data_IF_757394354320
#
_entry.id   IF_757394354320
#
_cell.length_a   1.000
_cell.length_b   1.000
_cell.length_c   1.000
_cell.angle_alpha   90.00
_cell.angle_beta   90.00
_cell.angle_gamma   90.00
#
_symmetry.space_group_name_H-M   'P 1'
#
loop_
_entity.id
_entity.type
_entity.pdbx_description
1 polymer ?
#
# COMPACT_ATOMS: atom_id res chain seq x y z
N UNK A 1 -11.42 -13.07 -25.67
CA UNK A 1 -12.24 -13.34 -24.63
C UNK A 1 -12.26 -13.01 -23.40
N UNK A 2 -12.70 -11.70 -23.45
CA UNK A 2 -11.99 -11.24 -22.05
C UNK A 2 -13.52 -10.37 -21.14
N UNK A 3 -14.87 -10.41 -21.98
CA UNK A 3 -15.99 -9.71 -21.42
C UNK A 3 -16.64 -10.65 -19.74
N UNK A 4 -16.57 -11.88 -20.26
CA UNK A 4 -17.28 -12.30 -18.97
C UNK A 4 -17.21 -12.32 -17.73
N UNK A 5 -15.85 -12.36 -17.32
CA UNK A 5 -15.36 -12.32 -15.96
C UNK A 5 -15.55 -10.69 -15.27
N UNK A 6 -15.41 -9.36 -15.92
CA UNK A 6 -16.10 -8.22 -15.33
C UNK A 6 -17.39 -8.12 -14.74
N UNK A 7 -18.53 -8.79 -15.44
CA UNK A 7 -19.46 -9.00 -15.16
C UNK A 7 -20.14 -10.44 -14.03
N UNK A 8 -19.36 -11.15 -14.23
CA UNK A 8 -19.41 -12.15 -12.66
C UNK A 8 -18.23 -11.29 -11.53
N UNK A 9 -17.75 -10.31 -11.86
CA UNK A 9 -16.95 -10.22 -10.41
C UNK A 9 -17.99 -9.02 -9.93
N UNK A 10 -18.65 -8.19 -11.04
CA UNK A 10 -19.68 -7.26 -10.41
C UNK A 10 -20.90 -7.92 -9.89
N UNK A 11 -21.49 -9.20 -10.51
CA UNK A 11 -21.94 -9.89 -9.92
C UNK A 11 -22.07 -10.49 -8.42
N UNK A 12 -20.48 -11.02 -8.28
CA UNK A 12 -20.35 -11.86 -6.82
C UNK A 12 -19.98 -10.50 -6.17
N UNK A 13 -19.78 -9.40 -6.24
CA UNK A 13 -20.09 -8.43 -5.63
C UNK A 13 -21.00 -7.55 -5.11
N UNK A 14 -22.33 -8.21 -6.02
CA UNK A 14 -23.56 -7.76 -5.31
C UNK A 14 -24.11 -9.14 -4.40
N UNK A 15 -23.68 -10.15 -4.63
CA UNK A 15 -23.97 -11.23 -3.79
C UNK A 15 -23.50 -10.88 -2.29
N UNK A 16 -22.05 -10.36 -2.30
CA UNK A 16 -21.26 -10.19 -0.94
C UNK A 16 -21.83 -8.98 -0.29
N UNK A 17 -23.10 -7.96 -1.23
CA UNK A 17 -23.85 -7.11 -0.25
C UNK A 17 -24.73 -7.66 -0.17
N UNK A 18 -25.37 -8.80 -0.76
CA UNK A 18 -26.64 -8.93 -0.45
C UNK A 18 -26.53 -10.09 0.75
N UNK A 19 -25.54 -10.77 1.13
CA UNK A 19 -25.06 -11.99 1.95
C UNK A 19 -25.62 -13.22 1.22
N UNK A 20 -25.72 -13.38 -0.10
CA UNK A 20 -25.93 -14.50 -0.63
C UNK A 20 -24.97 -15.70 -0.92
N UNK A 21 -25.38 -16.75 -1.38
CA UNK A 21 -24.30 -17.30 -1.48
C UNK A 21 -23.06 -17.52 -3.00
N UNK A 22 -22.11 -17.41 -2.56
CA UNK A 22 -20.89 -16.85 -3.97
C UNK A 22 -20.36 -18.33 -4.35
N UNK A 23 -20.63 -19.50 -3.77
CA UNK A 23 -19.83 -20.90 -4.88
C UNK A 23 -20.48 -20.89 -6.35
N UNK A 24 -21.72 -20.42 -6.96
CA UNK A 24 -22.37 -20.65 -7.64
C UNK A 24 -21.59 -19.86 -9.21
N UNK A 25 -20.93 -18.68 -8.24
CA UNK A 25 -20.28 -17.40 -8.93
C UNK A 25 -18.76 -17.57 -9.17
N UNK A 26 -18.33 -17.90 -7.87
CA UNK A 26 -16.99 -18.29 -7.71
C UNK A 26 -16.17 -19.44 -8.97
N UNK A 27 -17.36 -20.45 -8.92
CA UNK A 27 -16.99 -21.65 -10.13
C UNK A 27 -17.20 -21.26 -11.02
N UNK A 28 -17.34 -20.03 -11.75
CA UNK A 28 -17.74 -19.35 -12.82
C UNK A 28 -16.99 -18.57 -13.25
N UNK A 29 -15.77 -17.93 -12.63
CA UNK A 29 -14.64 -17.14 -12.72
C UNK A 29 -13.41 -17.94 -13.62
N UNK A 30 -13.06 -17.36 -14.26
CA UNK A 30 -11.93 -18.01 -14.95
C UNK A 30 -10.73 -17.37 -14.20
N UNK A 31 -9.42 -18.70 -14.42
CA UNK A 31 -8.69 -19.54 -13.68
C UNK A 31 -7.53 -17.64 -13.40
N UNK A 32 -7.21 -16.84 -14.48
CA UNK A 32 -6.69 -15.89 -14.33
C UNK A 32 -7.58 -14.88 -12.92
N UNK A 33 -8.90 -14.20 -13.13
CA UNK A 33 -9.91 -13.64 -12.06
C UNK A 33 -9.49 -14.22 -10.82
N UNK A 34 -9.78 -16.08 -10.75
CA UNK A 34 -9.46 -17.07 -9.27
C UNK A 34 -8.25 -16.38 -8.96
N UNK A 35 -6.91 -16.50 -9.51
CA UNK A 35 -5.56 -16.14 -9.00
C UNK A 35 -6.16 -14.56 -8.36
N UNK A 36 -6.76 -13.64 -8.55
CA UNK A 36 -6.51 -12.23 -8.11
C UNK A 36 -6.79 -12.96 -5.99
N UNK A 37 -6.14 -11.41 -5.49
CA UNK A 37 -6.27 -11.77 -4.07
C UNK A 37 -7.73 -11.71 -3.48
N UNK A 38 -8.53 -10.94 -3.79
CA UNK A 38 -9.77 -10.76 -4.00
C UNK A 38 -10.43 -12.03 -3.83
N UNK A 39 -10.72 -12.75 -4.69
CA UNK A 39 -11.26 -13.60 -4.90
C UNK A 39 -10.74 -14.98 -4.06
N UNK A 40 -9.59 -15.03 -4.13
CA UNK A 40 -8.87 -16.11 -3.15
C UNK A 40 -9.07 -16.16 -1.44
N UNK A 41 -9.42 -14.86 -1.12
CA UNK A 41 -9.93 -14.58 0.11
C UNK A 41 -11.46 -14.95 0.06
N UNK A 42 -11.86 -14.29 -0.61
CA UNK A 42 -13.76 -15.23 -0.85
C UNK A 42 -13.94 -16.28 -0.45
N UNK A 43 -13.16 -17.10 -1.76
CA UNK A 43 -12.90 -18.68 -1.85
C UNK A 43 -12.95 -19.38 -0.33
N UNK A 44 -11.24 -18.90 0.15
CA UNK A 44 -11.26 -19.26 1.45
C UNK A 44 -11.98 -19.16 2.76
N UNK A 45 -13.08 -18.41 2.37
CA UNK A 45 -14.08 -18.13 3.29
C UNK A 45 -15.53 -18.61 3.37
N UNK A 46 -15.81 -19.21 2.45
CA UNK A 46 -16.58 -20.00 1.68
C UNK A 46 -16.25 -21.75 2.26
N UNK A 47 -15.61 -21.90 1.89
CA UNK A 47 -14.90 -23.05 2.70
C UNK A 47 -15.20 -23.91 3.53
N UNK A 48 -16.43 -24.82 3.76
CA UNK A 48 -15.92 -25.57 4.86
C UNK A 48 -15.28 -26.23 6.11
N UNK A 49 -14.12 -27.01 5.19
CA UNK A 49 -13.64 -27.29 5.63
C UNK A 49 -11.95 -26.38 6.62
N UNK A 50 -12.26 -26.40 7.73
CA UNK A 50 -11.30 -25.74 8.85
C UNK A 50 -9.97 -25.71 8.48
N UNK A 51 -9.20 -26.77 8.20
CA UNK A 51 -8.14 -26.92 8.24
C UNK A 51 -7.73 -26.39 6.43
N UNK A 52 -8.20 -26.81 5.67
CA UNK A 52 -7.92 -26.28 3.89
C UNK A 52 -7.94 -24.36 4.18
N UNK A 53 -9.11 -24.44 4.94
CA UNK A 53 -9.57 -22.67 4.99
C UNK A 53 -7.79 -21.66 5.72
N UNK A 54 -7.66 -22.14 6.64
CA UNK A 54 -6.62 -21.74 7.31
C UNK A 54 -5.12 -21.99 6.70
N UNK A 55 -4.97 -22.88 5.74
CA UNK A 55 -3.53 -23.01 4.88
C UNK A 55 -3.60 -21.69 3.83
N UNK A 56 -5.07 -22.02 3.32
CA UNK A 56 -5.54 -20.62 1.94
C UNK A 56 -5.20 -19.13 2.87
N UNK A 57 -5.90 -18.87 3.58
CA UNK A 57 -5.51 -17.92 4.69
C UNK A 57 -4.14 -17.21 5.24
N UNK A 58 -3.04 -18.83 5.89
CA UNK A 58 -2.27 -18.38 5.72
C UNK A 58 -0.53 -18.16 4.60
N UNK A 59 -1.31 -18.80 3.45
CA UNK A 59 -0.87 -18.57 1.92
C UNK A 59 -1.24 -17.04 1.86
N UNK A 60 -2.74 -16.57 1.92
CA UNK A 60 -2.44 -15.02 1.52
C UNK A 60 -2.16 -13.88 2.61
N UNK A 61 -1.93 -14.16 4.03
CA UNK A 61 -1.72 -13.94 4.94
C UNK A 61 0.53 -13.41 4.70
N UNK A 62 0.86 -14.11 3.80
CA UNK A 62 2.03 -13.50 3.50
C UNK A 62 2.09 -13.01 2.13
N UNK A 63 1.20 -12.55 1.90
CA UNK A 63 1.15 -11.50 0.79
C UNK A 63 0.95 -10.05 1.21
N UNK A 64 1.36 -9.11 0.04
CA UNK A 64 1.03 -7.92 0.85
C UNK A 64 -0.15 -7.43 0.37
N UNK A 65 -1.20 -6.87 0.80
CA UNK A 65 -2.31 -6.26 -0.13
C UNK A 65 -3.60 -6.08 1.27
N UNK A 66 -4.39 -5.48 1.04
CA UNK A 66 -5.63 -5.57 1.98
C UNK A 66 -5.98 -6.93 2.39
N UNK A 67 -6.64 -7.67 1.51
CA UNK A 67 -6.91 -9.03 1.58
C UNK A 67 -6.11 -9.84 2.77
N UNK A 68 -4.58 -9.61 2.28
CA UNK A 68 -4.19 -10.92 3.24
C UNK A 68 -3.88 -10.05 4.47
N UNK A 69 -4.15 -8.88 4.84
CA UNK A 69 -4.42 -7.91 6.32
C UNK A 69 -5.87 -8.71 6.50
N UNK A 70 -6.67 -8.53 6.08
CA UNK A 70 -8.02 -9.65 6.18
C UNK A 70 -7.84 -11.35 6.84
N UNK A 71 -7.51 -11.69 5.27
CA UNK A 71 -6.76 -13.11 5.97
C UNK A 71 -5.88 -13.43 7.36
N UNK A 72 -5.28 -12.34 7.99
CA UNK A 72 -4.34 -12.54 9.14
C UNK A 72 -5.58 -12.28 10.10
N UNK A 73 -6.17 -11.31 10.20
CA UNK A 73 -7.08 -10.61 11.18
C UNK A 73 -7.86 -12.15 11.13
N UNK A 74 -8.37 -12.57 10.47
CA UNK A 74 -9.45 -14.09 10.61
C UNK A 74 -8.73 -14.75 10.88
N UNK A 75 -7.49 -15.01 10.76
CA UNK A 75 -6.33 -16.32 11.67
C UNK A 75 -5.97 -15.98 13.38
N UNK A 76 -6.31 -14.56 13.56
CA UNK A 76 -6.04 -13.93 14.65
C UNK A 76 -4.25 -13.60 14.97
N UNK A 77 -3.58 -13.30 13.73
CA UNK A 77 -2.34 -13.17 13.57
C UNK A 77 -2.25 -11.98 13.34
N UNK A 78 -0.75 -11.84 14.11
CA UNK A 78 -0.12 -10.21 13.85
C UNK A 78 0.00 -10.13 12.40
N UNK A 79 -0.34 -9.36 11.32
CA UNK A 79 -0.02 -9.42 10.26
C UNK A 79 1.47 -8.83 10.03
N UNK A 80 2.01 -9.04 9.36
CA UNK A 80 3.72 -8.79 9.49
C UNK A 80 4.05 -8.59 7.56
N UNK A 81 4.65 -6.98 7.26
CA UNK A 81 4.44 -6.99 5.89
C UNK A 81 6.06 -8.18 6.09
N UNK A 82 5.80 -8.61 4.92
CA UNK A 82 7.11 -9.19 4.15
C UNK A 82 8.00 -8.04 4.01
N UNK A 83 8.95 -7.78 4.52
CA UNK A 83 10.44 -6.83 4.20
C UNK A 83 11.44 -7.50 3.13
N UNK A 84 11.48 -7.32 1.83
CA UNK A 84 12.53 -7.70 0.84
C UNK A 84 13.75 -7.20 1.50
N UNK A 85 14.77 -7.90 1.47
CA UNK A 85 16.28 -8.00 1.67
C UNK A 85 16.68 -6.95 0.68
N UNK A 86 17.31 -6.10 0.68
CA UNK A 86 17.50 -5.23 -0.88
C UNK A 86 18.80 -5.08 -0.83
N UNK A 87 20.13 -5.68 -1.75
CA UNK A 87 21.06 -5.46 -1.78
C UNK A 87 21.36 -4.14 -1.87
N UNK A 88 22.79 -3.43 -1.15
CA UNK A 88 23.25 -2.40 -1.44
C UNK A 88 24.05 -2.60 -2.56
N UNK A 89 23.88 -1.03 -3.06
CA UNK A 89 25.38 -0.94 -4.37
C UNK A 89 26.73 -1.14 -4.28
N UNK A 90 27.54 -1.71 -4.61
CA UNK A 90 28.76 -2.07 -4.45
C UNK A 90 29.26 -0.65 -4.81
N UNK A 91 30.53 -0.35 -4.12
CA UNK A 91 31.65 0.48 -4.59
C UNK A 91 31.52 0.92 -5.95
N UNK A 92 31.92 -0.37 -6.87
CA UNK A 92 32.01 -0.19 -8.46
C UNK A 92 30.76 0.05 -8.95
N UNK A 93 30.02 -0.26 -8.53
CA UNK A 93 28.53 0.66 -9.18
C UNK A 93 28.44 1.54 -9.15
N UNK A 94 28.53 2.56 -8.18
CA UNK A 94 28.53 3.91 -7.45
C UNK A 94 29.77 4.43 -8.18
N UNK A 95 30.58 4.38 -8.66
CA UNK A 95 31.11 5.14 -9.77
C UNK A 95 31.21 4.78 -11.09
N UNK A 96 30.70 3.99 -11.67
CA UNK A 96 29.88 3.34 -13.01
C UNK A 96 28.68 4.59 -13.30
N UNK A 97 28.01 4.78 -11.83
CA UNK A 97 26.69 5.02 -11.72
C UNK A 97 27.00 7.03 -11.45
N UNK A 98 27.96 7.15 -10.94
CA UNK A 98 28.54 8.86 -10.77
C UNK A 98 28.07 9.64 -11.41
N UNK A 99 28.23 9.60 -12.80
CA UNK A 99 28.35 10.70 -13.73
C UNK A 99 26.55 10.63 -14.20
N UNK A 100 25.47 9.96 -13.92
CA UNK A 100 24.26 10.34 -14.02
C UNK A 100 23.31 10.25 -12.47
N UNK A 101 24.06 10.11 -11.57
CA UNK A 101 23.66 10.59 -10.37
C UNK A 101 23.92 11.71 -10.23
N UNK A 102 25.15 12.55 -9.95
CA UNK A 102 25.68 13.75 -10.02
C UNK A 102 24.61 14.78 -11.20
N UNK A 103 24.53 14.34 -12.24
CA UNK A 103 23.55 14.79 -13.31
C UNK A 103 22.20 14.65 -12.43
N UNK A 104 21.68 13.96 -11.63
CA UNK A 104 20.38 14.34 -11.47
C UNK A 104 20.34 15.37 -9.81
N UNK A 105 20.99 14.76 -9.26
CA UNK A 105 21.63 15.51 -8.24
C UNK A 105 21.59 17.55 -8.52
N UNK A 106 22.25 17.92 -9.84
CA UNK A 106 22.11 19.32 -10.04
C UNK A 106 20.84 19.59 -10.36
N UNK A 107 20.14 19.08 -11.26
CA UNK A 107 18.54 18.87 -11.80
C UNK A 107 17.96 19.63 -10.72
N UNK A 108 18.21 18.78 -9.45
CA UNK A 108 17.75 18.75 -8.17
C UNK A 108 17.89 20.06 -7.22
N UNK A 109 19.15 20.42 -7.50
CA UNK A 109 19.82 21.87 -7.13
C UNK A 109 19.31 22.68 -7.98
N UNK A 110 19.01 23.15 -8.90
CA UNK A 110 18.00 23.80 -9.81
C UNK A 110 16.93 23.94 -9.08
N UNK A 111 16.20 22.86 -8.71
CA UNK A 111 14.64 22.87 -8.51
C UNK A 111 13.86 22.09 -9.87
N UNK A 112 14.37 21.19 -10.96
CA UNK A 112 13.66 21.23 -11.94
C UNK A 112 13.59 19.62 -11.37
N UNK A 113 12.87 19.19 -11.09
CA UNK A 113 12.31 17.78 -10.49
C UNK A 113 11.58 17.05 -11.77
N UNK A 114 10.83 17.30 -12.27
CA UNK A 114 9.99 16.65 -13.38
C UNK A 114 11.03 16.53 -13.99
N UNK A 115 12.19 16.97 -14.66
CA UNK A 115 13.64 16.81 -15.62
C UNK A 115 14.23 15.50 -14.82
N UNK A 116 14.43 15.65 -13.39
CA UNK A 116 15.35 14.96 -13.09
C UNK A 116 14.68 13.54 -12.95
N UNK A 117 13.30 13.93 -12.28
CA UNK A 117 12.60 12.37 -12.53
C UNK A 117 12.32 11.49 -14.30
N UNK A 118 12.28 12.32 -14.77
CA UNK A 118 12.54 11.84 -16.26
C UNK A 118 13.88 11.06 -16.68
N UNK A 119 14.69 11.67 -16.22
CA UNK A 119 15.87 11.46 -16.45
C UNK A 119 16.47 10.05 -15.96
N UNK A 120 15.61 10.19 -14.48
CA UNK A 120 15.93 8.93 -13.54
C UNK A 120 15.05 7.55 -13.79
N UNK A 121 13.64 7.91 -14.43
CA UNK A 121 12.91 6.70 -15.03
C UNK A 121 13.68 6.26 -16.19
N UNK A 122 13.75 6.73 -17.03
CA UNK A 122 14.73 6.33 -18.50
C UNK A 122 15.79 5.91 -17.90
N UNK A 123 16.51 6.17 -17.57
CA UNK A 123 17.70 5.85 -16.94
C UNK A 123 17.80 3.79 -16.26
N UNK A 124 16.89 4.27 -15.41
CA UNK A 124 16.75 2.96 -14.91
C UNK A 124 16.02 1.63 -15.54
N UNK A 125 15.42 2.09 -16.06
CA UNK A 125 14.34 1.07 -17.18
C UNK A 125 15.56 0.79 -18.20
N UNK A 126 16.82 1.34 -18.69
CA UNK A 126 17.80 1.12 -19.84
C UNK A 126 19.04 0.38 -19.06
N UNK A 127 19.08 0.56 -17.81
CA UNK A 127 20.03 -0.14 -16.98
C UNK A 127 20.43 -1.79 -17.48
N UNK A 128 21.49 -2.15 -18.34
CA UNK A 128 21.61 -3.36 -18.76
C UNK A 128 22.29 -4.02 -17.65
N UNK A 129 21.60 -5.68 -17.24
CA UNK A 129 22.28 -6.38 -16.36
C UNK A 129 23.54 -6.90 -17.07
N UNK A 130 24.66 -6.46 -15.93
CA UNK A 130 25.87 -6.59 -15.93
C UNK A 130 26.09 -8.26 -15.66
N UNK A 131 26.47 -9.39 -16.96
CA UNK A 131 26.78 -10.22 -17.08
C UNK A 131 27.53 -10.90 -15.08
N UNK A 132 26.09 -11.55 -14.34
CA UNK A 132 26.33 -11.78 -12.43
C UNK A 132 25.31 -11.94 -12.16
N UNK A 133 25.51 -12.34 -11.08
CA UNK A 133 24.59 -12.71 -9.94
C UNK A 133 23.62 -11.36 -9.99
N UNK A 134 23.78 -10.27 -10.15
CA UNK A 134 23.20 -9.23 -10.51
C UNK A 134 22.07 -8.89 -11.27
N UNK A 135 20.81 -9.65 -10.63
CA UNK A 135 19.63 -9.35 -12.23
C UNK A 135 19.53 -7.85 -11.92
N UNK A 136 18.33 -7.54 -12.70
CA UNK A 136 18.67 -6.13 -13.11
C UNK A 136 17.58 -5.92 -12.36
N UNK A 137 16.45 -6.52 -11.58
CA UNK A 137 15.93 -6.02 -10.68
C UNK A 137 16.42 -5.82 -9.62
N UNK A 138 17.40 -6.55 -9.06
CA UNK A 138 18.14 -5.97 -7.83
C UNK A 138 19.00 -4.74 -7.92
N UNK A 139 19.72 -4.74 -8.63
CA UNK A 139 19.81 -3.64 -9.10
C UNK A 139 19.29 -1.84 -9.06
N UNK A 140 17.95 -2.30 -9.60
CA UNK A 140 16.98 -0.96 -9.44
C UNK A 140 16.41 -1.34 -8.20
N UNK A 141 16.11 -2.31 -7.03
CA UNK A 141 16.27 -2.18 -5.86
C UNK A 141 16.91 -1.47 -5.28
N UNK A 142 18.45 -2.00 -5.37
CA UNK A 142 19.59 -1.04 -4.74
C UNK A 142 19.74 0.51 -5.25
N UNK A 143 19.58 0.73 -6.13
CA UNK A 143 19.28 2.26 -6.52
C UNK A 143 18.06 2.83 -5.94
N UNK A 144 16.62 2.47 -5.67
CA UNK A 144 15.85 3.12 -4.76
C UNK A 144 16.17 3.08 -3.68
N UNK A 145 17.06 2.20 -3.02
CA UNK A 145 17.17 2.11 -1.42
C UNK A 145 18.60 3.48 -1.29
N UNK A 146 19.02 3.34 -2.20
CA UNK A 146 20.23 4.95 -2.18
C UNK A 146 19.43 6.01 -2.65
N UNK A 147 18.83 6.30 -3.04
CA UNK A 147 17.05 7.40 -3.50
C UNK A 147 17.16 7.76 -1.96
N UNK A 148 16.14 6.65 -1.12
CA UNK A 148 15.95 6.87 -0.11
C UNK A 148 16.92 7.61 1.38
N UNK A 149 18.42 6.90 1.13
CA UNK A 149 18.91 7.29 2.10
C UNK A 149 19.73 8.64 1.52
N UNK A 150 19.42 9.48 0.44
CA UNK A 150 19.76 10.88 -0.18
C UNK A 150 18.48 11.48 0.20
N UNK A 151 17.37 11.16 0.73
CA UNK A 151 15.81 11.46 0.45
C UNK A 151 15.18 12.48 -0.62
N UNK A 152 15.50 11.51 -1.57
CA UNK A 152 14.54 12.04 -2.69
C UNK A 152 13.48 11.45 -3.29
N UNK A 153 12.59 11.85 -2.47
CA UNK A 153 11.02 11.01 -1.98
C UNK A 153 10.35 11.84 -3.54
N UNK A 154 10.63 12.07 -4.15
CA UNK A 154 10.28 12.41 -5.79
C UNK A 154 9.73 11.42 -6.34
N UNK A 155 10.13 10.65 -6.72
CA UNK A 155 10.19 9.40 -8.04
C UNK A 155 9.03 8.17 -7.35
N UNK A 156 8.45 9.00 -6.57
CA UNK A 156 7.79 7.95 -5.88
C UNK A 156 6.63 6.96 -6.37
N UNK A 157 6.26 6.94 -7.87
CA UNK A 157 4.96 6.56 -8.36
C UNK A 157 4.66 5.95 -9.54
N UNK A 158 5.43 6.15 -10.75
CA UNK A 158 5.37 6.07 -11.77
C UNK A 158 6.41 4.92 -12.70
N UNK A 159 6.83 4.32 -12.37
CA UNK A 159 7.93 2.95 -12.33
C UNK A 159 6.99 1.85 -11.97
N UNK A 160 6.18 1.51 -12.84
CA UNK A 160 5.24 0.06 -12.61
C UNK A 160 6.33 -1.00 -12.78
N UNK A 161 7.03 -1.26 -11.71
CA UNK A 161 7.86 -2.55 -11.55
C UNK A 161 6.77 -3.94 -12.20
N UNK A 162 6.68 -4.38 -13.03
CA UNK A 162 5.91 -5.50 -13.03
C UNK A 162 6.32 -6.53 -12.13
N UNK A 163 7.27 -6.26 -11.13
CA UNK A 163 7.66 -8.05 -10.07
C UNK A 163 7.16 -7.05 -8.70
N UNK A 164 5.73 -7.70 -8.42
CA UNK A 164 5.39 -7.70 -6.91
C UNK A 164 6.62 -7.59 -6.05
N UNK A 165 7.60 -8.20 -5.93
CA UNK A 165 8.79 -7.91 -5.15
C UNK A 165 9.30 -6.56 -4.51
N UNK A 166 9.14 -5.79 -5.61
CA UNK A 166 9.78 -4.04 -5.82
C UNK A 166 8.82 -3.42 -5.02
N UNK A 167 7.36 -3.60 -4.90
CA UNK A 167 6.49 -2.98 -4.15
C UNK A 167 6.83 -2.65 -2.38
N UNK A 168 7.85 -3.74 -1.91
CA UNK A 168 8.04 -3.79 -0.43
C UNK A 168 8.76 -2.41 0.00
N UNK A 169 9.63 -2.40 -0.70
CA UNK A 169 10.64 -1.00 -0.53
C UNK A 169 9.84 0.00 -0.60
N UNK A 170 8.63 0.41 -1.74
CA UNK A 170 7.56 1.48 -1.52
C UNK A 170 6.76 1.48 -0.40
N UNK A 171 6.66 0.86 0.65
CA UNK A 171 5.83 0.76 1.92
C UNK A 171 6.27 1.75 2.43
N UNK A 172 7.77 1.91 3.01
CA UNK A 172 8.33 3.20 3.29
C UNK A 172 8.18 4.36 2.20
N UNK A 173 8.69 4.05 1.29
CA UNK A 173 8.38 5.52 0.42
C UNK A 173 6.82 5.59 0.38
N UNK A 174 5.87 4.93 0.87
CA UNK A 174 4.34 5.21 0.59
C UNK A 174 3.90 6.40 1.96
N UNK A 175 5.15 6.57 3.02
CA UNK A 175 4.70 7.43 3.97
C UNK A 175 6.16 7.78 4.35
N UNK A 176 6.50 8.68 3.71
CA UNK A 176 7.77 9.36 4.65
C UNK A 176 7.78 10.14 6.12
N UNK A 177 7.80 9.33 6.70
CA UNK A 177 7.82 10.00 8.67
C UNK A 177 7.87 11.53 8.36
N UNK A 178 8.77 11.96 7.24
CA UNK A 178 8.92 13.49 8.06
C UNK A 178 7.69 14.62 7.32
N UNK A 179 7.16 14.00 6.89
CA UNK A 179 5.38 14.39 6.56
C UNK A 179 4.83 14.49 7.53
N UNK A 180 4.56 12.88 8.10
CA UNK A 180 3.97 12.36 9.22
C UNK A 180 4.03 13.56 10.71
N UNK A 181 5.41 14.42 10.82
CA UNK A 181 5.04 15.10 11.61
C UNK A 181 4.10 16.63 12.00
N UNK A 182 4.06 17.23 10.31
CA UNK A 182 3.29 18.09 10.19
C UNK A 182 1.57 17.82 9.92
N UNK A 183 1.55 16.44 9.58
CA UNK A 183 -0.16 15.83 9.36
C UNK A 183 -0.42 14.96 10.96
N UNK A 184 0.78 14.38 11.48
CA UNK A 184 0.04 14.47 13.17
C UNK A 184 -0.16 15.43 13.83
N UNK A 185 0.27 16.61 13.64
CA UNK A 185 0.05 17.88 14.29
C UNK A 185 -1.29 18.43 13.81
N UNK A 186 -1.64 18.38 12.40
CA UNK A 186 -3.04 19.01 12.03
C UNK A 186 -4.21 17.97 12.73
N UNK A 187 -3.91 16.55 12.69
CA UNK A 187 -4.94 15.67 13.01
C UNK A 187 -4.78 15.77 14.23
N UNK A 188 -4.04 16.01 15.60
CA UNK A 188 -4.29 16.51 16.99
C UNK A 188 -4.80 17.55 17.20
N UNK A 189 -4.54 18.87 16.38
CA UNK A 189 -5.17 19.99 16.11
C UNK A 189 -6.34 19.83 16.35
N UNK A 190 -7.16 18.67 14.77
CA UNK A 190 -8.55 18.80 14.64
C UNK A 190 -9.57 17.86 15.49
N UNK A 191 -8.45 17.17 15.60
CA UNK A 191 -8.93 16.37 17.16
C UNK A 191 -9.37 16.70 18.27
N UNK A 192 -8.52 17.99 18.92
CA UNK A 192 -8.81 18.75 19.72
C UNK A 192 -10.08 19.88 19.67
N UNK A 193 -9.79 19.88 18.51
CA UNK A 193 -10.88 21.15 18.40
C UNK A 193 -12.28 20.29 18.60
N UNK A 194 -12.67 19.14 17.59
CA UNK A 194 -13.67 18.57 17.59
C UNK A 194 -14.37 18.12 19.34
N UNK A 195 -13.02 17.21 20.30
CA UNK A 195 -13.47 17.57 21.43
C UNK A 195 -13.78 18.75 22.07
N UNK A 196 -12.99 20.02 21.98
CA UNK A 196 -13.76 21.04 22.52
C UNK A 196 -15.20 21.66 22.16
N UNK A 197 -15.61 21.07 20.64
CA UNK A 197 -17.37 21.47 20.35
C UNK A 197 -17.92 20.43 21.15
N UNK A 198 -17.70 19.60 21.25
CA UNK A 198 -18.41 18.49 22.37
C UNK A 198 -18.64 18.54 23.12
N UNK A 199 -17.79 18.88 24.02
CA UNK A 199 -17.71 19.45 25.34
C UNK A 199 -18.92 20.88 25.47
N UNK A 200 -18.56 21.71 24.72
CA UNK A 200 -19.18 23.23 24.72
C UNK A 200 -20.81 22.60 24.54
N UNK A 201 -21.14 21.76 23.87
CA UNK A 201 -22.35 21.28 23.26
C UNK A 201 -22.97 20.85 24.65
N UNK A 202 -22.61 19.67 25.05
CA UNK A 202 -22.74 18.78 26.43
C UNK A 202 -22.79 20.19 27.76
N UNK A 203 -21.97 20.92 27.74
CA UNK A 203 -22.43 21.93 28.89
C UNK A 203 -23.44 22.83 28.59
N UNK A 204 -24.00 23.25 27.33
CA UNK A 204 -24.93 24.30 26.90
C UNK A 204 -26.26 23.06 26.81
N UNK A 205 -25.87 21.72 26.66
CA UNK A 205 -27.40 20.94 26.95
C UNK A 205 -27.80 20.92 28.47
N UNK A 206 -27.10 20.73 29.30
CA UNK A 206 -27.26 20.44 30.54
C UNK A 206 -27.58 22.07 31.37
N UNK A 207 -27.23 23.12 31.05
CA UNK A 207 -27.77 24.34 30.88
C UNK A 207 -28.42 24.89 30.71
N UNK A 208 -29.28 24.09 29.52
CA UNK A 208 -30.87 24.38 28.62
C UNK A 208 -31.67 23.51 29.44
N UNK A 209 -31.52 22.14 30.25
CA UNK A 209 -32.60 21.51 31.38
C UNK A 209 -32.59 21.63 32.58
N UNK A 210 -31.43 22.40 32.34
CA UNK A 210 -31.51 23.12 34.43
C UNK A 210 -32.54 24.72 34.23
N UNK A 211 -32.85 25.14 33.02
CA UNK A 211 -33.37 26.61 32.62
C UNK A 211 -35.02 25.81 32.45
N UNK A 212 -35.05 24.98 31.97
CA UNK A 212 -36.11 24.36 31.75
C UNK A 212 -37.07 23.47 33.27
N UNK A 213 -35.96 23.26 34.25
CA UNK A 213 -36.25 22.95 35.43
C UNK A 213 -37.03 24.17 36.53
N UNK A 214 -36.05 24.40 35.93
CA UNK A 214 -36.43 25.92 36.84
C UNK A 214 -37.94 26.74 36.59
N UNK A 215 -38.60 26.66 35.50
CA UNK A 215 -39.84 27.36 34.67
C UNK A 215 -40.75 26.49 35.27
N UNK A 216 -40.71 25.10 35.26
CA UNK A 216 -41.92 24.14 35.94
C UNK A 216 -42.06 23.84 37.42
N UNK A 217 -41.55 24.77 37.97
CA UNK A 217 -41.81 24.99 39.45
C UNK A 217 -41.93 25.96 40.18
#
# INVERSE_FOLDING_TARGET
>A
MLKTDNLTERRLRMAIWQKADLNEWLVLLSQQAKEKAEWRYWAAKEEKNEAKRKVDFESLAKERGFYAMLAAQQLGIVYQIPMLEVPELTQAQLELYANQLARIQELRELGQFDQARKIWIDWIKNIKPEAGENTPTKIQLALIKYAKDKNWYDWRWKVQFKQKPLIILICDYRMPIRIGSIYICKIKKSAKRLLRRLLVKKVRGMLRLNRTLMREG
#
